data_IF_805446178038
#
_entry.id   IF_805446178038
#
_cell.length_a   1.000
_cell.length_b   1.000
_cell.length_c   1.000
_cell.angle_alpha   90.00
_cell.angle_beta   90.00
_cell.angle_gamma   90.00
#
_symmetry.space_group_name_H-M   'P 1'
#
loop_
_entity.id
_entity.type
_entity.pdbx_description
1 polymer ?
#
# COMPACT_ATOMS: atom_id res chain seq x y z
N UNK A 1 12.10 3.99 -3.15
CA UNK A 1 12.83 3.06 -3.35
C UNK A 1 13.31 2.55 -2.15
N UNK A 2 13.32 1.66 -1.49
CA UNK A 2 13.78 1.34 -0.35
C UNK A 2 15.11 0.47 -0.49
N UNK A 3 15.53 0.47 -1.45
CA UNK A 3 16.80 -0.23 -2.16
C UNK A 3 17.81 1.15 -2.22
N UNK A 4 17.62 2.41 -2.00
CA UNK A 4 18.59 3.54 -2.06
C UNK A 4 18.90 3.59 -0.44
N UNK A 5 18.36 3.50 0.25
CA UNK A 5 18.87 3.32 1.63
C UNK A 5 19.58 2.85 2.05
N UNK A 6 20.46 4.11 2.40
CA UNK A 6 22.36 3.67 2.50
C UNK A 6 22.66 2.79 3.94
N UNK A 7 21.34 2.28 4.91
CA UNK A 7 21.30 2.08 6.14
C UNK A 7 21.04 0.41 5.84
N UNK A 8 20.25 0.57 5.37
CA UNK A 8 19.91 -1.42 4.91
C UNK A 8 20.58 -1.99 4.40
N UNK A 9 21.30 -3.14 4.64
CA UNK A 9 22.21 -4.05 4.70
C UNK A 9 21.49 -4.60 3.19
N UNK A 10 22.51 -5.24 2.45
CA UNK A 10 21.65 -5.82 1.23
C UNK A 10 21.06 -7.36 1.15
N UNK A 11 21.36 -7.81 2.88
CA UNK A 11 21.29 -8.80 3.14
C UNK A 11 19.51 -9.51 3.88
N UNK A 12 19.35 -8.00 3.97
CA UNK A 12 17.72 -7.83 4.60
C UNK A 12 16.58 -7.55 3.49
N UNK A 13 16.28 -9.37 3.47
CA UNK A 13 15.39 -9.78 2.28
C UNK A 13 13.81 -8.35 3.35
N UNK A 14 13.34 -7.60 2.29
CA UNK A 14 12.13 -7.22 2.16
C UNK A 14 11.24 -8.29 2.64
N UNK A 15 10.94 -8.22 3.80
CA UNK A 15 9.47 -9.17 4.05
C UNK A 15 8.15 -8.13 4.23
N UNK A 16 7.07 -8.82 4.46
CA UNK A 16 6.07 -8.38 5.35
C UNK A 16 5.37 -9.40 5.99
N UNK A 17 4.87 -9.48 7.13
CA UNK A 17 3.70 -10.58 8.04
C UNK A 17 2.38 -10.13 7.41
N UNK A 18 1.99 -11.14 6.96
CA UNK A 18 0.36 -11.52 6.22
C UNK A 18 -0.15 -12.44 6.62
N UNK A 19 -0.87 -12.52 7.73
CA UNK A 19 -2.16 -13.70 8.32
C UNK A 19 -1.09 -14.00 9.65
N UNK A 20 -1.67 -15.25 10.01
CA UNK A 20 -1.18 -16.28 11.22
C UNK A 20 -0.77 -17.21 10.43
N UNK A 21 -0.69 -18.20 11.23
CA UNK A 21 -0.31 -19.69 11.03
C UNK A 21 -1.27 -20.58 11.16
N UNK A 22 -1.76 -21.61 10.32
CA UNK A 22 -3.12 -22.21 10.04
C UNK A 22 -3.12 -22.90 11.48
N UNK A 23 -1.70 -22.98 12.39
CA UNK A 23 -2.23 -23.74 14.04
C UNK A 23 -2.07 -22.84 15.18
N UNK A 24 -1.87 -21.75 14.64
CA UNK A 24 -2.37 -20.58 15.63
C UNK A 24 -3.50 -20.74 16.33
N UNK A 25 -4.16 -20.68 17.51
CA UNK A 25 -5.42 -20.78 18.13
C UNK A 25 -5.73 -19.10 18.47
N UNK A 26 -7.05 -18.69 18.86
CA UNK A 26 -7.76 -18.16 19.65
C UNK A 26 -7.26 -17.18 20.05
N UNK A 27 -6.78 -18.09 21.52
CA UNK A 27 -6.01 -17.99 22.93
C UNK A 27 -4.56 -17.68 23.07
N UNK A 28 -3.66 -18.40 21.58
CA UNK A 28 -2.53 -17.83 21.85
C UNK A 28 -2.68 -16.40 21.00
N UNK A 29 -3.67 -16.18 20.18
CA UNK A 29 -3.27 -14.48 19.86
C UNK A 29 -4.00 -13.67 20.92
N UNK A 30 -5.43 -14.31 21.59
CA UNK A 30 -5.58 -13.93 22.48
C UNK A 30 -4.33 -13.15 23.83
N UNK A 31 -3.66 -14.30 23.81
CA UNK A 31 -2.50 -13.74 25.06
C UNK A 31 -1.57 -13.20 24.42
N UNK A 32 -0.89 -13.07 23.12
CA UNK A 32 -0.48 -12.12 23.01
C UNK A 32 -0.74 -10.50 22.97
N UNK A 33 -2.38 -10.50 22.42
CA UNK A 33 -2.98 -9.20 22.62
C UNK A 33 -2.69 -8.41 24.06
N UNK A 34 -2.75 -9.23 25.08
CA UNK A 34 -3.13 -9.36 26.73
C UNK A 34 -1.57 -9.29 27.06
N UNK A 35 -0.41 -9.35 26.34
CA UNK A 35 0.97 -9.17 26.67
C UNK A 35 1.25 -7.59 26.66
N UNK A 36 0.65 -7.10 24.80
CA UNK A 36 0.82 -6.22 24.22
C UNK A 36 0.06 -5.19 25.16
N UNK A 37 -0.82 -4.80 25.59
CA UNK A 37 -1.73 -3.84 26.52
C UNK A 37 -0.98 -3.91 28.20
N UNK A 38 0.16 -4.98 28.31
CA UNK A 38 0.82 -4.52 29.82
C UNK A 38 2.07 -4.06 29.44
N UNK A 39 2.59 -3.62 28.25
CA UNK A 39 3.28 -3.01 27.68
C UNK A 39 4.69 -3.88 27.52
N UNK A 40 4.18 -5.21 27.32
CA UNK A 40 5.51 -6.27 27.17
C UNK A 40 5.78 -6.96 25.84
N UNK A 41 6.13 -7.42 25.43
CA UNK A 41 6.83 -8.10 24.10
C UNK A 41 6.09 -9.59 23.93
N UNK A 42 4.81 -9.33 22.91
CA UNK A 42 3.78 -10.21 22.71
C UNK A 42 4.43 -10.99 21.92
N UNK A 43 5.44 -10.99 21.25
CA UNK A 43 5.49 -12.03 20.18
C UNK A 43 4.95 -12.24 19.07
N UNK A 44 3.81 -11.79 18.87
CA UNK A 44 3.20 -11.69 17.54
C UNK A 44 3.31 -11.55 16.02
N UNK A 45 4.47 -10.98 15.86
CA UNK A 45 5.47 -11.73 14.72
C UNK A 45 5.81 -12.70 14.28
N UNK A 46 5.88 -13.46 15.43
CA UNK A 46 6.36 -15.18 15.13
C UNK A 46 4.73 -16.24 15.07
N UNK A 47 4.02 -15.52 15.06
CA UNK A 47 2.38 -16.20 15.02
C UNK A 47 2.36 -15.79 13.65
N UNK A 48 3.37 -15.36 12.11
CA UNK A 48 2.36 -14.59 11.26
C UNK A 48 3.61 -15.43 9.88
N UNK A 49 2.87 -15.77 9.01
CA UNK A 49 4.34 -15.67 8.03
C UNK A 49 4.64 -15.21 7.22
N UNK A 50 5.90 -14.75 7.40
CA UNK A 50 6.30 -13.62 6.47
C UNK A 50 6.69 -13.92 4.85
N UNK A 51 6.07 -13.16 3.92
CA UNK A 51 6.15 -12.71 2.84
C UNK A 51 7.05 -12.03 2.20
N UNK A 52 8.61 -12.57 0.76
CA UNK A 52 9.01 -11.55 0.35
C UNK A 52 8.99 -10.64 -0.93
N UNK A 53 8.54 -9.17 -0.17
CA UNK A 53 8.30 -8.19 -1.16
C UNK A 53 9.02 -8.11 -2.53
N UNK A 54 8.43 -8.04 -3.76
CA UNK A 54 8.67 -7.29 -4.39
C UNK A 54 8.35 -6.42 -5.50
N UNK A 55 8.98 -4.78 -5.94
CA UNK A 55 8.79 -4.08 -6.49
C UNK A 55 7.67 -4.55 -7.31
N UNK A 56 6.40 -3.91 -7.65
CA UNK A 56 5.48 -3.95 -8.65
C UNK A 56 4.53 -4.72 -8.16
N UNK A 57 4.29 -5.76 -6.82
CA UNK A 57 3.78 -6.19 -6.40
C UNK A 57 2.37 -5.75 -5.68
N UNK A 58 1.20 -5.79 -5.98
CA UNK A 58 0.36 -5.19 -5.06
C UNK A 58 0.02 -6.50 -4.51
N UNK A 59 -1.36 -6.00 -3.22
CA UNK A 59 -1.80 -6.72 -2.70
C UNK A 59 -2.87 -5.72 -2.53
N UNK A 60 -4.28 -6.70 -2.19
CA UNK A 60 -5.25 -6.49 -1.36
C UNK A 60 -5.66 -7.07 -0.01
N UNK A 61 -5.59 -6.26 0.84
CA UNK A 61 -5.87 -6.39 2.21
C UNK A 61 -7.30 -6.76 2.68
N UNK A 62 -7.37 -7.32 3.06
CA UNK A 62 -8.88 -7.15 3.62
C UNK A 62 -9.18 -6.76 4.80
N UNK A 63 -10.02 -6.44 5.48
CA UNK A 63 -9.94 -6.13 6.72
C UNK A 63 -10.34 -7.27 7.90
N UNK A 64 -9.16 -6.80 9.01
CA UNK A 64 -9.47 -7.95 10.09
C UNK A 64 -8.26 -9.16 9.61
N UNK A 65 -7.31 -8.86 8.33
CA UNK A 65 -6.33 -9.49 8.68
C UNK A 65 -4.89 -8.68 9.13
N UNK A 66 -4.38 -9.59 9.65
CA UNK A 66 -2.45 -8.96 10.32
C UNK A 66 -2.08 -8.66 8.91
N UNK A 67 -1.22 -7.66 9.16
CA UNK A 67 -0.20 -7.40 8.10
C UNK A 67 0.54 -6.56 8.72
N UNK A 68 1.70 -6.72 8.75
CA UNK A 68 2.81 -5.64 8.75
C UNK A 68 4.06 -5.60 8.18
N UNK A 69 4.07 -4.25 6.58
CA UNK A 69 4.89 -3.89 5.79
C UNK A 69 6.68 -3.82 6.53
N UNK A 70 6.57 -4.29 7.33
CA UNK A 70 8.30 -3.79 8.36
C UNK A 70 9.31 -2.52 7.98
N UNK A 71 10.26 -2.85 7.16
CA UNK A 71 10.81 -1.73 6.96
C UNK A 71 10.67 -1.55 5.28
N UNK A 72 9.21 -1.90 4.78
CA UNK A 72 9.18 -1.16 3.45
C UNK A 72 8.71 -0.15 3.86
N UNK A 73 8.21 0.59 2.53
CA UNK A 73 7.64 1.94 1.97
C UNK A 73 6.56 1.36 0.90
N UNK A 74 5.38 1.59 1.56
CA UNK A 74 4.32 0.89 0.76
C UNK A 74 3.28 2.38 0.19
N UNK A 75 2.54 1.92 -1.06
CA UNK A 75 1.97 2.77 -0.76
C UNK A 75 0.43 2.09 -0.71
N UNK A 76 -0.53 2.98 0.09
CA UNK A 76 -1.81 2.26 0.19
C UNK A 76 -2.58 3.23 -0.04
N UNK A 77 -3.78 2.68 -0.58
CA UNK A 77 -5.35 3.12 -1.12
C UNK A 77 -6.33 2.61 -0.18
N UNK A 78 -6.44 3.38 0.32
CA UNK A 78 -8.06 2.54 1.74
C UNK A 78 -8.72 3.07 0.67
N UNK A 79 -9.89 2.31 1.25
CA UNK A 79 -11.60 2.33 0.65
C UNK A 79 -12.05 2.97 1.92
N UNK A 80 -12.48 4.04 1.86
CA UNK A 80 -13.84 4.58 3.13
C UNK A 80 -13.34 4.26 5.13
N UNK A 81 -12.23 3.67 4.70
CA UNK A 81 -12.02 3.66 6.08
C UNK A 81 -10.52 3.89 6.68
N UNK A 82 -10.56 4.64 7.70
CA UNK A 82 -9.66 4.99 8.37
C UNK A 82 -9.36 4.24 9.45
N UNK A 83 -9.26 2.86 9.81
CA UNK A 83 -9.56 2.40 11.52
C UNK A 83 -8.82 1.37 11.13
N UNK A 84 -7.75 1.60 12.12
CA UNK A 84 -6.89 0.43 12.59
C UNK A 84 -6.18 0.25 14.14
N UNK A 85 -6.53 -0.82 14.40
CA UNK A 85 -5.70 -1.46 15.99
C UNK A 85 -4.00 -1.81 15.54
N UNK A 86 -3.29 -1.49 16.48
CA UNK A 86 -2.06 -2.08 16.53
C UNK A 86 -1.87 -3.74 17.74
N UNK A 87 -1.20 -4.67 16.73
CA UNK A 87 -1.25 -6.36 17.34
C UNK A 87 0.22 -5.89 17.84
N UNK A 88 1.40 -4.89 17.62
CA UNK A 88 2.55 -4.98 17.77
C UNK A 88 3.37 -3.62 17.96
N UNK A 89 3.75 -3.07 18.94
CA UNK A 89 4.74 -2.02 18.76
C UNK A 89 6.09 -2.10 19.30
N UNK A 90 6.77 -2.62 18.64
CA UNK A 90 8.15 -2.75 18.87
C UNK A 90 9.11 -1.80 17.50
N UNK A 91 9.65 -1.01 18.40
CA UNK A 91 10.84 -0.10 17.95
C UNK A 91 12.04 -1.00 17.10
N UNK A 92 12.90 0.22 16.27
CA UNK A 92 13.86 -1.02 15.60
C UNK A 92 15.16 -0.85 16.71
N UNK A 93 14.99 -0.33 17.92
CA UNK A 93 16.31 -0.59 18.63
C UNK A 93 15.41 -1.67 20.00
N UNK A 94 14.73 -2.53 19.59
CA UNK A 94 13.98 -3.89 20.42
C UNK A 94 13.51 -3.15 21.32
N UNK A 95 12.98 -1.82 22.08
CA UNK A 95 12.05 -1.25 22.44
C UNK A 95 10.77 -1.49 22.87
N UNK A 96 9.64 -1.60 23.20
CA UNK A 96 8.18 -1.82 23.16
C UNK A 96 7.81 0.07 23.46
N UNK A 97 6.96 0.06 22.58
CA UNK A 97 6.53 1.50 22.37
C UNK A 97 5.40 1.60 23.67
N UNK A 98 5.10 2.96 23.91
CA UNK A 98 3.91 3.11 24.44
C UNK A 98 2.41 3.18 23.72
N UNK A 99 2.38 2.33 22.42
CA UNK A 99 1.38 2.77 21.83
C UNK A 99 -0.19 1.96 22.98
N UNK A 100 -1.05 3.07 22.41
CA UNK A 100 -2.56 2.72 22.28
C UNK A 100 -3.19 1.77 21.47
N UNK A 101 -3.35 0.66 21.53
CA UNK A 101 -3.47 -0.55 20.59
C UNK A 101 -5.08 0.11 19.80
N UNK A 102 -5.85 0.75 20.25
CA UNK A 102 -6.64 1.31 19.67
C UNK A 102 -6.99 2.74 19.27
N UNK A 103 -5.69 3.59 19.50
CA UNK A 103 -5.58 4.69 18.79
C UNK A 103 -6.28 5.52 17.86
N UNK A 104 -6.24 4.53 16.74
CA UNK A 104 -7.07 4.77 15.90
C UNK A 104 -8.28 4.15 15.49
N UNK A 105 -8.88 3.66 16.40
CA UNK A 105 -10.31 2.73 16.59
C UNK A 105 -11.57 4.14 16.79
N UNK A 106 -12.75 4.02 15.92
CA UNK A 106 -13.79 5.13 16.18
C UNK A 106 -14.79 4.67 17.02
N UNK A 107 -15.11 5.51 17.59
CA UNK A 107 -16.27 5.12 18.92
C UNK A 107 -17.56 4.28 18.66
N UNK A 108 -18.32 4.41 17.27
CA UNK A 108 -19.19 3.51 16.82
C UNK A 108 -18.79 2.12 16.49
N UNK A 109 -17.76 2.14 15.95
CA UNK A 109 -16.98 0.91 15.78
C UNK A 109 -16.46 -0.60 17.03
N UNK A 110 -15.58 0.39 18.04
CA UNK A 110 -14.96 0.37 18.78
C UNK A 110 -15.42 1.01 20.03
N UNK A 111 -16.60 0.86 20.80
CA UNK A 111 -16.64 1.86 22.01
C UNK A 111 -15.27 1.73 23.26
N UNK A 112 -15.37 3.16 23.43
CA UNK A 112 -14.23 3.69 24.60
C UNK A 112 -14.36 2.83 25.93
N UNK A 113 -15.48 2.07 26.01
CA UNK A 113 -15.74 0.86 27.55
C UNK A 113 -15.54 -0.40 26.74
N UNK A 114 -14.82 -0.37 25.73
CA UNK A 114 -14.51 -1.77 25.21
C UNK A 114 -12.65 -1.65 25.15
N UNK A 115 -12.45 -0.48 25.70
CA UNK A 115 -10.95 -0.56 25.44
C UNK A 115 -10.66 -1.54 25.96
N UNK A 116 -9.36 -1.66 26.07
CA UNK A 116 -8.96 -2.99 26.72
C UNK A 116 -9.90 -4.36 27.43
N UNK A 117 -10.62 -4.74 26.34
CA UNK A 117 -11.54 -5.65 25.98
C UNK A 117 -10.83 -6.73 25.07
N UNK A 118 -9.67 -7.25 25.20
CA UNK A 118 -8.82 -8.02 24.19
C UNK A 118 -9.65 -9.41 23.93
N UNK A 119 -10.57 -9.93 24.60
CA UNK A 119 -11.82 -10.78 23.83
C UNK A 119 -12.63 -10.31 23.07
N UNK A 120 -13.08 -9.12 23.18
CA UNK A 120 -14.13 -8.26 21.94
C UNK A 120 -13.27 -7.99 20.80
N UNK A 121 -11.82 -7.45 21.14
CA UNK A 121 -10.73 -7.36 19.59
C UNK A 121 -10.80 -8.56 18.76
N UNK A 122 -10.02 -9.57 19.90
CA UNK A 122 -9.92 -11.04 19.16
C UNK A 122 -11.17 -10.81 17.93
N UNK A 123 -12.66 -11.21 18.45
CA UNK A 123 -13.71 -11.49 17.74
C UNK A 123 -13.54 -10.74 16.07
N UNK A 124 -13.11 -9.19 16.25
CA UNK A 124 -13.20 -8.52 15.45
C UNK A 124 -12.37 -9.33 14.29
N UNK A 125 -11.48 -9.73 14.27
CA UNK A 125 -10.49 -10.77 13.42
C UNK A 125 -10.96 -11.80 12.59
N UNK A 126 -10.87 -11.45 11.61
CA UNK A 126 -11.14 -13.03 10.36
C UNK A 126 -10.24 -13.43 11.03
N UNK A 127 -10.33 -14.68 11.70
CA UNK A 127 -9.69 -16.01 11.63
C UNK A 127 -9.44 -16.45 10.52
N UNK A 128 -10.29 -16.99 9.85
CA UNK A 128 -10.72 -17.93 8.64
C UNK A 128 -9.57 -16.95 7.54
N UNK A 129 -9.71 -15.77 7.07
CA UNK A 129 -9.20 -15.11 6.05
C UNK A 129 -7.52 -15.25 6.97
N UNK A 130 -7.27 -14.86 8.09
CA UNK A 130 -5.64 -14.82 8.78
C UNK A 130 -5.14 -16.11 8.27
N UNK A 131 -6.01 -17.59 8.36
CA UNK A 131 -4.79 -18.68 8.24
C UNK A 131 -5.02 -19.28 7.36
N UNK A 132 -5.90 -18.82 5.90
CA UNK A 132 -5.76 -19.28 4.98
C UNK A 132 -4.05 -19.18 4.03
N UNK A 133 -3.74 -20.58 3.82
CA UNK A 133 -2.29 -20.86 3.32
C UNK A 133 -1.98 -20.49 2.20
N UNK A 134 -3.44 -20.04 1.61
CA UNK A 134 -3.43 -19.06 0.00
C UNK A 134 -3.63 -17.71 0.12
N UNK A 135 -3.50 -17.29 1.13
CA UNK A 135 -4.10 -15.70 1.24
C UNK A 135 -2.84 -15.28 0.28
N UNK A 136 -1.72 -15.28 0.07
CA UNK A 136 -0.48 -14.53 -0.44
C UNK A 136 -1.29 -14.57 -1.95
N UNK A 137 -1.50 -15.77 -2.42
CA UNK A 137 -1.52 -16.01 -3.70
C UNK A 137 -2.61 -15.31 -4.46
N UNK A 138 -3.96 -16.06 -3.27
CA UNK A 138 -5.57 -14.67 -3.48
C UNK A 138 -5.26 -13.71 -3.67
N UNK A 139 -4.64 -13.02 -2.75
CA UNK A 139 -4.47 -11.39 -2.68
C UNK A 139 -3.14 -10.73 -3.68
N UNK A 140 -2.29 -11.60 -3.93
CA UNK A 140 -1.25 -10.37 -4.43
C UNK A 140 -1.58 -10.18 -6.30
N UNK A 141 -1.39 -9.02 -6.02
CA UNK A 141 -1.60 -8.26 -7.69
C UNK A 141 0.27 -8.58 -8.39
N UNK A 142 0.67 -9.49 -9.54
CA UNK A 142 1.49 -8.98 -9.95
C UNK A 142 1.54 -8.54 -11.36
N UNK A 143 2.74 -7.55 -11.48
CA UNK A 143 2.59 -6.58 -12.33
C UNK A 143 2.17 -7.05 -13.98
N UNK A 144 0.79 -6.14 -14.30
CA UNK A 144 0.81 -6.38 -15.87
C UNK A 144 1.00 -5.04 -16.58
N UNK A 145 1.76 -5.45 -17.80
CA UNK A 145 1.55 -4.41 -18.71
C UNK A 145 0.88 -3.40 -19.19
N UNK A 146 0.37 -2.20 -18.98
CA UNK A 146 -0.33 -1.32 -19.38
C UNK A 146 -0.57 -1.24 -21.10
N UNK A 147 -0.76 -1.82 -22.17
CA UNK A 147 0.23 -1.44 -23.59
C UNK A 147 -0.47 -0.38 -23.81
N UNK A 148 -1.45 0.65 -23.31
CA UNK A 148 -2.05 1.81 -24.10
C UNK A 148 -1.50 2.69 -23.73
N UNK A 149 -0.83 2.50 -22.46
CA UNK A 149 0.31 3.90 -21.48
C UNK A 149 1.39 3.78 -21.78
N UNK A 150 1.81 2.26 -22.60
CA UNK A 150 3.58 2.34 -23.22
C UNK A 150 3.80 2.86 -23.92
N UNK A 151 5.21 3.18 -24.36
CA UNK A 151 5.48 3.51 -25.69
C UNK A 151 6.92 3.84 -25.27
N UNK A 152 7.70 4.41 -26.38
CA UNK A 152 9.06 4.50 -26.13
C UNK A 152 9.37 5.27 -25.33
N UNK A 153 10.58 4.98 -24.56
CA UNK A 153 10.49 5.24 -23.38
C UNK A 153 10.31 5.25 -22.41
N UNK A 154 9.02 4.57 -22.58
CA UNK A 154 7.91 4.45 -21.27
C UNK A 154 7.11 2.92 -20.91
N UNK A 155 7.82 2.90 -19.46
CA UNK A 155 7.05 1.33 -19.48
C UNK A 155 5.78 1.81 -18.20
N UNK A 156 4.54 1.39 -18.64
CA UNK A 156 3.44 1.38 -17.97
C UNK A 156 2.87 -0.07 -16.93
N UNK A 157 2.69 -0.24 -16.10
CA UNK A 157 2.28 -1.21 -15.30
C UNK A 157 0.86 -0.79 -14.47
N UNK A 158 -0.19 -2.07 -14.31
CA UNK A 158 -1.25 -2.17 -13.37
C UNK A 158 -0.40 -2.57 -12.38
N UNK A 159 -0.34 -2.45 -11.35
CA UNK A 159 0.31 -3.01 -9.95
C UNK A 159 -1.14 -3.00 -8.73
N UNK A 160 -1.98 -2.74 -9.03
CA UNK A 160 -3.16 -3.08 -8.43
C UNK A 160 -4.10 -3.20 -9.00
N UNK A 161 -5.46 -3.81 -9.43
CA UNK A 161 -6.32 -4.04 -10.24
C UNK A 161 -7.30 -5.05 -9.81
N UNK A 162 -8.83 -4.96 -10.32
CA UNK A 162 -9.54 -5.88 -10.07
C UNK A 162 -10.43 -5.83 -9.12
N UNK A 163 -11.02 -6.50 -7.90
CA UNK A 163 -12.49 -6.38 -7.43
C UNK A 163 -11.18 -6.24 -5.75
N UNK A 164 -11.76 -5.10 -5.14
CA UNK A 164 -11.15 -5.31 -3.73
C UNK A 164 -11.48 -5.59 -2.72
N UNK A 165 -13.11 -4.67 -2.29
CA UNK A 165 -14.13 -5.23 -1.39
C UNK A 165 -15.02 -5.24 -2.17
N UNK A 166 -15.53 -6.83 -1.90
CA UNK A 166 -17.17 -7.30 -2.83
C UNK A 166 -16.56 -6.87 -4.47
N UNK A 167 -17.68 -5.98 -4.87
CA UNK A 167 -17.44 -5.51 -6.43
C UNK A 167 -16.53 -4.02 -6.59
N UNK A 168 -16.27 -3.68 -5.49
CA UNK A 168 -15.33 -2.33 -5.37
C UNK A 168 -14.25 -2.47 -6.08
N UNK A 169 -13.79 -1.44 -6.79
CA UNK A 169 -12.32 -1.82 -7.82
C UNK A 169 -11.79 -0.38 -7.69
N UNK A 170 -10.58 -0.75 -7.15
CA UNK A 170 -9.64 0.40 -6.97
C UNK A 170 -8.35 0.30 -8.16
N UNK A 171 -8.02 0.79 -8.56
CA UNK A 171 -6.32 0.65 -9.23
C UNK A 171 -5.35 1.45 -9.14
N UNK A 172 -3.93 1.01 -9.10
CA UNK A 172 -3.18 2.11 -9.25
C UNK A 172 -2.44 1.51 -10.53
N UNK A 173 -2.16 2.21 -11.37
CA UNK A 173 -0.84 2.30 -12.45
C UNK A 173 0.76 3.05 -11.91
N UNK A 174 1.09 2.16 -12.60
CA UNK A 174 2.74 2.69 -12.48
C UNK A 174 3.21 2.82 -13.90
N UNK A 175 3.89 4.43 -14.18
CA UNK A 175 4.04 5.06 -15.72
C UNK A 175 6.07 5.61 -14.70
N UNK A 176 6.69 4.75 -15.86
CA UNK A 176 8.43 5.07 -15.62
C UNK A 176 8.83 5.61 -16.89
N UNK A 177 9.49 7.14 -17.14
CA UNK A 177 9.75 7.55 -18.36
C UNK A 177 11.03 7.81 -18.22
N UNK A 178 12.16 7.12 -18.58
CA UNK A 178 13.34 7.32 -19.53
C UNK A 178 13.84 8.74 -19.28
N UNK A 179 14.94 9.45 -19.34
CA UNK A 179 15.33 10.77 -19.10
C UNK A 179 14.90 11.10 -20.73
N UNK A 180 13.99 11.98 -20.99
CA UNK A 180 13.83 13.18 -22.10
C UNK A 180 12.91 12.03 -22.56
N UNK A 181 12.00 11.10 -21.69
CA UNK A 181 11.16 10.47 -22.50
C UNK A 181 9.71 11.36 -22.46
N UNK A 182 8.30 11.72 -23.12
CA UNK A 182 7.73 12.08 -22.94
C UNK A 182 6.51 11.45 -23.62
N UNK A 183 4.93 11.50 -23.28
CA UNK A 183 4.09 10.67 -23.12
C UNK A 183 2.95 11.90 -23.17
N UNK A 184 2.12 11.62 -23.94
CA UNK A 184 0.41 11.84 -23.54
C UNK A 184 -0.26 11.14 -23.36
N UNK A 185 -0.43 10.83 -21.52
CA UNK A 185 -0.82 10.29 -20.57
C UNK A 185 -3.14 11.04 -20.94
N UNK A 186 -3.88 9.87 -20.99
CA UNK A 186 -4.93 10.25 -21.58
C UNK A 186 -5.74 9.01 -21.00
N UNK A 187 -5.96 8.83 -19.54
CA UNK A 187 -6.92 7.45 -18.70
C UNK A 187 -8.56 8.43 -19.15
N UNK A 188 -9.50 7.29 -19.12
CA UNK A 188 -10.57 7.83 -19.00
C UNK A 188 -11.10 8.65 -17.83
N UNK A 189 -10.70 8.44 -16.48
CA UNK A 189 -11.00 9.25 -15.22
C UNK A 189 -10.31 9.68 -14.58
N UNK A 190 -10.60 10.94 -13.70
CA UNK A 190 -9.64 11.82 -12.92
C UNK A 190 -8.68 11.14 -12.24
N UNK A 191 -7.60 11.02 -11.72
CA UNK A 191 -6.57 10.21 -11.30
C UNK A 191 -5.64 11.45 -10.01
N UNK A 192 -5.36 10.38 -8.57
CA UNK A 192 -4.53 10.82 -8.03
C UNK A 192 -3.29 10.96 -8.40
N UNK A 193 -1.80 11.35 -8.47
CA UNK A 193 -0.69 10.72 -8.75
C UNK A 193 -0.06 10.86 -7.93
N UNK A 194 1.38 10.71 -7.28
CA UNK A 194 2.52 10.36 -6.57
C UNK A 194 3.79 10.34 -7.41
N UNK A 195 4.50 11.52 -6.96
CA UNK A 195 5.82 11.20 -7.83
C UNK A 195 7.26 10.32 -6.63
N UNK A 196 7.53 9.25 -7.59
CA UNK A 196 7.89 8.06 -6.87
C UNK A 196 9.56 7.92 -6.86
N UNK A 197 9.86 8.93 -7.84
CA UNK A 197 11.45 8.84 -8.54
C UNK A 197 11.43 10.05 -9.32
N UNK A 198 12.88 10.58 -9.66
CA UNK A 198 12.78 11.63 -10.72
C UNK A 198 12.49 13.26 -10.64
N UNK A 199 12.30 13.57 -11.52
CA UNK A 199 11.73 14.77 -11.92
C UNK A 199 11.30 14.91 -12.86
N UNK A 200 10.25 15.87 -13.53
CA UNK A 200 9.43 16.12 -14.63
C UNK A 200 8.56 17.38 -14.41
N UNK A 201 7.50 17.49 -15.52
CA UNK A 201 6.07 17.69 -15.80
C UNK A 201 4.81 16.92 -16.00
N UNK A 202 3.85 17.62 -14.91
CA UNK A 202 2.66 16.88 -15.56
C UNK A 202 1.99 17.65 -16.45
N UNK A 203 2.07 18.40 -17.37
CA UNK A 203 0.69 19.42 -18.00
C UNK A 203 1.94 20.78 -17.82
N UNK A 204 1.40 21.86 -17.03
CA UNK A 204 2.10 22.60 -16.75
C UNK A 204 2.95 22.62 -14.96
N UNK A 205 2.15 21.72 -14.54
CA UNK A 205 2.84 21.14 -12.93
C UNK A 205 4.66 20.42 -13.25
N UNK A 206 5.41 21.32 -12.26
CA UNK A 206 6.44 20.37 -12.30
C UNK A 206 6.73 19.79 -10.85
N UNK A 207 6.85 18.39 -11.38
CA UNK A 207 7.06 17.08 -10.22
C UNK A 207 8.69 16.80 -9.78
N UNK A 208 8.46 16.79 -8.72
CA UNK A 208 9.61 15.99 -8.16
C UNK A 208 9.85 14.95 -6.95
N UNK A 209 10.24 14.21 -6.87
CA UNK A 209 10.63 13.23 -5.75
C UNK A 209 11.47 13.74 -5.15
N UNK A 210 11.21 13.66 -3.67
CA UNK A 210 12.35 14.40 -2.99
C UNK A 210 12.13 13.57 -1.35
N UNK A 211 13.48 12.88 -1.55
CA UNK A 211 13.85 11.84 -0.43
C UNK A 211 14.14 12.75 1.24
N UNK A 212 14.23 14.20 0.95
CA UNK A 212 14.61 15.00 2.54
C UNK A 212 13.70 16.03 2.05
N UNK A 213 12.18 15.74 2.32
CA UNK A 213 11.34 16.84 3.37
C UNK A 213 11.81 16.98 4.50
N UNK A 214 11.95 18.65 4.56
CA UNK A 214 11.98 19.71 5.59
C UNK A 214 10.88 19.92 6.01
N UNK A 215 10.17 20.09 7.66
CA UNK A 215 9.37 20.80 8.12
C UNK A 215 8.69 22.07 7.17
N UNK A 216 7.53 22.48 7.22
CA UNK A 216 7.27 23.49 5.99
C UNK A 216 7.26 24.29 4.86
N UNK A 217 8.37 23.14 4.41
CA UNK A 217 8.43 22.86 3.12
C UNK A 217 7.18 22.38 1.82
N UNK A 218 6.87 23.14 0.72
CA UNK A 218 5.99 22.30 -0.04
C UNK A 218 7.01 21.67 -1.14
N UNK A 219 6.36 20.18 -1.45
CA UNK A 219 7.32 19.74 -2.26
C UNK A 219 5.77 19.50 -3.71
N UNK A 220 6.32 19.40 -4.61
CA UNK A 220 5.26 19.04 -5.99
C UNK A 220 5.24 17.32 -6.26
N UNK A 221 4.77 16.18 -4.86
CA UNK A 221 5.08 15.30 -5.10
C UNK A 221 3.83 14.36 -5.17
N UNK A 222 2.48 15.32 -5.10
CA UNK A 222 1.51 14.89 -5.12
C UNK A 222 0.74 15.64 -6.04
N UNK A 223 -0.83 15.29 -6.77
CA UNK A 223 -1.50 16.13 -7.60
C UNK A 223 -2.26 15.18 -7.96
N UNK A 224 -3.59 15.99 -9.11
CA UNK A 224 -4.54 15.55 -9.07
C UNK A 224 -4.59 15.81 -10.82
N UNK A 225 -5.15 14.93 -11.80
CA UNK A 225 -5.48 15.30 -13.02
C UNK A 225 -6.96 15.51 -12.75
N UNK A 226 -7.50 16.35 -12.62
CA UNK A 226 -8.79 16.61 -13.33
C UNK A 226 -9.77 16.02 -14.52
N UNK A 227 -11.00 16.16 -14.60
CA UNK A 227 -11.76 15.77 -15.64
C UNK A 227 -11.84 16.93 -16.67
N UNK A 228 -11.26 18.17 -16.38
CA UNK A 228 -11.15 18.99 -17.08
C UNK A 228 -9.82 18.84 -17.94
N UNK A 229 -8.73 18.46 -17.15
CA UNK A 229 -7.82 18.64 -17.68
C UNK A 229 -7.38 17.34 -18.50
N UNK A 230 -8.30 16.08 -18.87
CA UNK A 230 -8.65 15.13 -19.55
C UNK A 230 -9.79 15.67 -20.67
N UNK A 231 -10.49 16.28 -21.09
CA UNK A 231 -11.10 16.40 -21.83
C UNK A 231 -10.10 17.33 -22.97
N UNK A 232 -9.29 17.64 -23.18
CA UNK A 232 -8.36 18.43 -24.52
C UNK A 232 -7.11 17.08 -24.81
N UNK A 233 -8.07 15.83 -24.94
CA UNK A 233 -6.98 14.64 -25.27
C UNK A 233 -5.97 14.43 -24.35
N UNK A 234 -5.80 14.44 -22.83
CA UNK A 234 -4.73 13.94 -22.02
C UNK A 234 -4.05 15.01 -21.74
N UNK A 235 -2.82 14.58 -20.98
CA UNK A 235 -2.16 15.77 -19.93
C UNK A 235 -0.45 14.98 -20.36
N UNK A 236 -0.08 16.26 -21.17
CA UNK A 236 1.55 15.74 -21.39
C UNK A 236 2.27 15.68 -20.24
N UNK A 237 3.20 14.23 -19.90
CA UNK A 237 3.74 13.67 -19.29
C UNK A 237 5.28 13.80 -20.01
N UNK A 238 6.67 14.55 -19.14
CA UNK A 238 7.91 14.56 -19.61
C UNK A 238 8.31 13.97 -18.79
N UNK A 239 9.83 13.64 -18.63
CA UNK A 239 10.76 13.57 -17.70
C UNK A 239 12.13 14.89 -18.36
N UNK A 240 12.06 15.40 -16.97
CA UNK A 240 12.97 16.61 -17.34
C UNK A 240 13.92 16.53 -16.90
N UNK A 241 14.30 15.19 -15.93
CA UNK A 241 15.32 15.10 -14.95
C UNK A 241 16.64 14.40 -16.10
N UNK A 242 17.49 13.58 -15.69
CA UNK A 242 18.16 12.75 -15.69
C UNK A 242 18.58 11.10 -14.96
N UNK A 243 17.30 11.13 -13.84
CA UNK A 243 16.77 9.75 -13.84
C UNK A 243 15.83 9.73 -14.37
N UNK A 244 15.10 8.30 -14.24
CA UNK A 244 14.18 7.31 -14.69
C UNK A 244 12.45 8.22 -13.57
N UNK A 245 11.98 9.13 -14.24
CA UNK A 245 10.42 9.66 -13.66
C UNK A 245 9.70 8.74 -13.62
N UNK A 246 9.52 8.30 -11.99
CA UNK A 246 8.22 7.42 -11.81
C UNK A 246 7.59 7.73 -11.02
N UNK A 247 5.92 7.51 -11.76
CA UNK A 247 4.75 8.05 -10.96
C UNK A 247 3.88 6.83 -10.71
N UNK A 248 3.00 7.03 -9.71
CA UNK A 248 1.96 6.19 -9.34
C UNK A 248 0.87 7.68 -9.64
N UNK A 249 -0.88 6.38 -10.17
CA UNK A 249 -1.62 7.25 -10.54
C UNK A 249 -2.75 6.14 -9.73
N UNK A 250 -3.55 6.79 -8.93
CA UNK A 250 -4.67 5.89 -8.46
C UNK A 250 -6.05 6.76 -8.79
N UNK A 251 -6.29 5.07 -9.13
CA UNK A 251 -8.00 5.49 -9.48
C UNK A 251 -9.34 5.17 -8.95
N UNK A 252 -10.06 5.71 -9.32
CA UNK A 252 -11.21 5.90 -8.54
C UNK A 252 -11.82 4.04 -9.01
N UNK A 253 -12.53 3.84 -7.88
CA UNK A 253 -13.58 2.45 -8.29
C UNK A 253 -14.39 2.50 -9.64
N UNK A 254 -13.82 1.62 -10.30
CA UNK A 254 -14.04 1.22 -12.02
C UNK A 254 -14.20 2.16 -12.85
N UNK A 255 -13.10 3.19 -12.95
CA UNK A 255 -12.94 4.28 -13.25
C UNK A 255 -11.80 3.93 -14.63
N UNK A 256 -11.27 3.18 -15.04
CA UNK A 256 -10.92 2.91 -16.24
C UNK A 256 -11.15 1.52 -16.94
N UNK A 257 -11.77 1.37 -18.49
CA UNK A 257 -12.10 0.44 -18.71
C UNK A 257 -11.06 -0.73 -18.72
N UNK A 258 -10.12 -0.16 -19.24
CA UNK A 258 -8.84 -1.23 -19.24
C UNK A 258 -7.83 -1.59 -17.96
N UNK A 259 -8.72 -1.10 -17.08
CA UNK A 259 -8.25 -1.77 -16.02
C UNK A 259 -7.81 -3.32 -16.03
N UNK A 260 -7.31 -4.00 -15.83
CA UNK A 260 -7.68 -5.73 -15.70
C UNK A 260 -8.38 -6.15 -14.74
N UNK A 261 -8.96 -6.97 -14.83
CA UNK A 261 -10.32 -7.58 -14.04
C UNK A 261 -9.65 -9.01 -13.53
N UNK A 262 -9.82 -9.21 -11.95
CA UNK A 262 -9.47 -10.25 -11.16
C UNK A 262 -9.77 -11.59 -11.87
N UNK A 263 -9.31 -12.72 -13.12
CA UNK A 263 -9.54 -13.97 -12.78
C UNK A 263 -8.92 -14.87 -11.84
N UNK A 264 -9.34 -14.80 -10.55
CA UNK A 264 -9.17 -16.27 -9.73
C UNK A 264 -9.36 -17.07 -10.51
N UNK A 265 -8.57 -17.74 -11.69
CA UNK A 265 -8.65 -19.12 -11.81
C UNK A 265 -8.15 -19.92 -10.71
N UNK A 266 -9.20 -20.61 -9.92
CA UNK A 266 -8.79 -21.14 -8.68
C UNK A 266 -8.20 -23.06 -9.73
#
# INVERSE_FOLDING_TARGET
NSFDNPGVSPSHYHTTAMGLYPFVTKDQFLACMKSFGQGEYNGVRHLSPHTMMHIDNGFVMPNGVLHSPTDLCTHEVHVTMDEHFLAEDLTLDGRIGAADAFYACREEDYPKDRHEDWEYLVEKFDFEANQDPDFVQKNSRPAITAEEFAGDGVDAKWIVYGKVLGDQKVSILRLTLAPGAKTTFSPECPALFHTNGGSGRIGKLEVRYNQNMKLGEIYPEIGFITQSALSNGGVEIENTGSEPLVLTFDFPQNAHSKTPGVSITG
#
